data_IF_862104298787
#
_entry.id   IF_862104298787
#
_cell.length_a   1.000
_cell.length_b   1.000
_cell.length_c   1.000
_cell.angle_alpha   90.00
_cell.angle_beta   90.00
_cell.angle_gamma   90.00
#
_symmetry.space_group_name_H-M   'P 1'
#
loop_
_entity.id
_entity.type
_entity.pdbx_description
1 polymer ?
#
# COMPACT_ATOMS: atom_id res chain seq x y z
N UNK A 1 30.59 33.03 -29.91
CA UNK A 1 31.07 31.80 -29.49
C UNK A 1 31.18 31.99 -27.88
N UNK A 2 31.23 30.60 -27.34
CA UNK A 2 31.09 30.86 -25.53
C UNK A 2 29.82 31.77 -24.56
N UNK A 3 30.01 32.69 -24.95
CA UNK A 3 29.01 34.17 -23.74
C UNK A 3 27.76 33.12 -23.95
N UNK A 4 26.61 33.03 -25.19
CA UNK A 4 25.72 32.29 -25.64
C UNK A 4 25.17 30.57 -24.61
N UNK A 5 25.93 30.19 -25.13
CA UNK A 5 26.62 29.00 -24.34
C UNK A 5 26.21 28.79 -23.11
N UNK A 6 26.95 30.14 -22.41
CA UNK A 6 27.11 30.21 -21.08
C UNK A 6 25.58 30.87 -19.98
N UNK A 7 25.42 31.66 -20.82
CA UNK A 7 23.91 32.05 -20.06
C UNK A 7 22.64 31.44 -20.63
N UNK A 8 23.02 30.05 -21.69
CA UNK A 8 22.05 29.11 -21.63
C UNK A 8 22.13 27.91 -20.40
N UNK A 9 23.07 27.81 -20.20
CA UNK A 9 23.37 26.62 -19.24
C UNK A 9 23.32 27.32 -18.32
N UNK A 10 23.23 28.82 -17.90
CA UNK A 10 22.64 28.96 -16.16
C UNK A 10 21.44 29.27 -16.21
N UNK A 11 20.45 29.71 -17.40
CA UNK A 11 18.62 29.54 -17.04
C UNK A 11 18.77 27.93 -17.17
N UNK A 12 19.22 27.14 -17.51
CA UNK A 12 18.97 25.89 -17.43
C UNK A 12 18.89 25.28 -15.99
N UNK A 13 20.36 25.68 -15.13
CA UNK A 13 20.02 24.91 -14.01
C UNK A 13 19.37 25.62 -12.90
N UNK A 14 18.22 26.67 -13.33
CA UNK A 14 17.53 27.18 -12.07
C UNK A 14 16.53 26.14 -12.35
N UNK A 15 15.88 25.57 -13.79
CA UNK A 15 15.01 25.45 -13.97
C UNK A 15 15.35 23.95 -13.57
N UNK A 16 16.44 23.13 -13.74
CA UNK A 16 16.51 21.78 -13.02
C UNK A 16 16.76 22.13 -11.65
N UNK A 17 17.17 22.96 -10.79
CA UNK A 17 17.34 23.09 -9.61
C UNK A 17 15.41 22.73 -9.25
N UNK A 18 14.85 23.62 -9.51
CA UNK A 18 13.38 23.93 -9.22
C UNK A 18 12.52 22.50 -9.54
N UNK A 19 12.91 21.87 -10.61
CA UNK A 19 11.78 20.81 -10.63
C UNK A 19 12.53 19.70 -9.29
N UNK A 20 13.99 19.77 -9.38
CA UNK A 20 14.69 18.66 -8.19
C UNK A 20 14.00 19.15 -6.95
N UNK A 21 13.68 20.27 -6.55
CA UNK A 21 13.04 20.68 -5.11
C UNK A 21 11.81 20.59 -5.27
N UNK A 22 11.02 20.48 -6.07
CA UNK A 22 9.37 19.95 -6.77
C UNK A 22 9.14 18.85 -6.26
N UNK A 23 9.88 17.75 -6.79
CA UNK A 23 9.82 16.48 -6.88
C UNK A 23 10.72 15.91 -5.25
N UNK A 24 11.69 16.42 -5.07
CA UNK A 24 12.02 16.03 -3.53
C UNK A 24 11.00 16.36 -2.90
N UNK A 25 10.21 17.35 -2.58
CA UNK A 25 9.04 17.62 -1.80
C UNK A 25 7.68 16.95 -2.01
N UNK A 26 7.62 16.81 -3.36
CA UNK A 26 6.23 15.68 -3.12
C UNK A 26 7.07 14.25 -3.04
N UNK A 27 8.10 13.69 -3.27
CA UNK A 27 8.47 12.29 -2.31
C UNK A 27 8.93 12.04 -0.88
N UNK A 28 9.48 13.17 -0.23
CA UNK A 28 9.26 13.30 0.85
C UNK A 28 7.93 13.07 2.11
N UNK A 29 7.41 12.59 1.74
CA UNK A 29 5.93 11.95 2.06
C UNK A 29 6.39 10.89 2.39
N UNK A 30 6.07 10.37 4.09
CA UNK A 30 6.91 9.28 4.71
C UNK A 30 6.12 8.18 5.07
N UNK A 31 6.41 7.08 3.44
CA UNK A 31 5.41 6.04 3.10
C UNK A 31 4.89 5.56 4.19
N UNK A 32 5.35 5.88 5.81
CA UNK A 32 4.58 5.27 6.30
C UNK A 32 3.38 5.99 7.38
N UNK A 33 3.13 7.88 6.86
CA UNK A 33 2.42 8.16 6.62
C UNK A 33 1.05 7.71 6.03
N UNK A 34 1.23 7.49 5.08
CA UNK A 34 -0.20 7.16 3.81
C UNK A 34 -0.57 5.22 4.30
N UNK A 35 0.02 4.86 4.92
CA UNK A 35 -0.27 3.39 5.39
C UNK A 35 -1.02 3.26 7.18
N UNK A 36 -1.26 4.20 7.60
CA UNK A 36 -1.53 4.75 8.63
C UNK A 36 -3.31 5.09 9.02
N UNK A 37 -3.91 5.33 7.74
CA UNK A 37 -5.15 5.50 7.35
C UNK A 37 -5.83 3.88 7.45
N UNK A 38 -5.33 3.48 8.68
CA UNK A 38 -6.30 2.06 9.03
C UNK A 38 -7.53 2.03 10.18
N UNK A 39 -8.45 2.78 9.44
CA UNK A 39 -9.95 2.91 10.33
C UNK A 39 -10.31 1.09 10.09
N UNK A 40 -9.82 0.90 11.88
CA UNK A 40 -10.22 0.00 12.09
C UNK A 40 -11.38 -0.65 12.12
N UNK A 41 -11.83 -1.40 10.62
CA UNK A 41 -12.90 -1.84 9.65
C UNK A 41 -12.91 -2.99 10.78
N UNK A 42 -12.39 -3.45 11.68
CA UNK A 42 -12.61 -5.24 11.77
C UNK A 42 -13.76 -5.45 12.11
N UNK A 43 -14.63 -4.12 13.00
CA UNK A 43 -16.02 -4.86 13.29
C UNK A 43 -16.59 -5.20 11.77
N UNK A 44 -16.78 -4.64 10.72
CA UNK A 44 -17.56 -4.65 9.47
C UNK A 44 -17.07 -5.06 8.73
N UNK A 45 -15.83 -5.98 8.00
CA UNK A 45 -14.95 -6.84 7.70
C UNK A 45 -16.15 -8.02 6.88
N UNK A 46 -16.63 -8.11 6.28
CA UNK A 46 -16.60 -8.93 5.20
C UNK A 46 -15.70 -10.09 5.09
N UNK A 47 -15.09 -10.54 6.21
CA UNK A 47 -14.27 -11.69 6.09
C UNK A 47 -14.10 -12.68 5.01
N UNK A 48 -13.41 -12.66 4.25
CA UNK A 48 -12.83 -13.59 3.43
C UNK A 48 -11.66 -14.58 3.61
N UNK A 49 -11.82 -15.86 4.11
CA UNK A 49 -10.46 -16.93 4.76
C UNK A 49 -9.68 -17.62 3.46
N UNK A 50 -8.63 -17.36 4.02
CA UNK A 50 -8.02 -17.78 3.15
C UNK A 50 -7.21 -19.18 3.57
N UNK A 51 -6.89 -20.25 3.42
CA UNK A 51 -5.93 -21.32 4.40
C UNK A 51 -4.52 -20.47 4.01
N UNK A 52 -3.92 -20.96 5.40
CA UNK A 52 -2.70 -19.93 5.28
C UNK A 52 -1.59 -20.65 4.77
N UNK A 53 -1.60 -22.30 5.22
CA UNK A 53 -0.88 -23.78 5.06
C UNK A 53 -1.54 -24.51 3.84
N UNK A 54 -0.74 -25.86 3.69
CA UNK A 54 -1.27 -26.73 2.90
C UNK A 54 -2.15 -27.79 3.47
N UNK A 55 -2.13 -27.66 5.03
CA UNK A 55 -2.91 -28.56 5.78
C UNK A 55 -4.47 -27.69 6.15
N UNK A 56 -4.71 -26.84 5.61
CA UNK A 56 -6.21 -26.19 5.78
C UNK A 56 -6.67 -26.32 7.13
N UNK A 57 -5.87 -26.14 8.09
CA UNK A 57 -6.29 -26.35 9.65
C UNK A 57 -6.42 -25.10 10.05
N UNK A 58 -5.96 -23.90 9.74
CA UNK A 58 -5.53 -22.88 9.55
C UNK A 58 -6.15 -21.82 8.87
N UNK A 59 -7.27 -21.08 9.02
CA UNK A 59 -7.41 -19.74 7.55
C UNK A 59 -7.11 -18.17 8.28
N UNK A 60 -6.56 -17.16 7.55
CA UNK A 60 -6.83 -15.90 7.88
C UNK A 60 -7.35 -15.05 6.67
N UNK A 61 -7.97 -14.07 7.28
CA UNK A 61 -9.32 -13.47 6.54
C UNK A 61 -7.71 -12.60 5.90
N UNK A 62 -8.06 -12.38 4.18
CA UNK A 62 -7.28 -11.65 3.47
C UNK A 62 -7.21 -9.76 3.56
N UNK A 63 -7.94 -9.44 4.19
CA UNK A 63 -8.54 -8.23 4.77
C UNK A 63 -7.77 -7.61 5.44
N UNK A 64 -8.27 -8.54 6.58
CA UNK A 64 -8.03 -7.65 8.27
C UNK A 64 -6.91 -8.63 8.89
N UNK A 65 -6.20 -9.61 8.08
CA UNK A 65 -5.65 -10.48 9.43
C UNK A 65 -6.39 -11.80 10.28
N UNK A 66 -7.42 -11.42 10.36
CA UNK A 66 -7.85 -12.20 11.88
C UNK A 66 -7.87 -13.51 11.19
N UNK A 67 -7.55 -14.68 12.13
CA UNK A 67 -6.99 -15.99 12.03
C UNK A 67 -7.96 -16.85 13.41
N UNK A 68 -8.50 -18.06 12.24
CA UNK A 68 -9.49 -19.00 12.51
C UNK A 68 -9.16 -20.31 12.66
N UNK A 69 -9.79 -20.90 13.15
CA UNK A 69 -9.12 -22.49 13.35
C UNK A 69 -10.48 -23.43 11.88
N UNK A 70 -10.14 -24.57 11.48
CA UNK A 70 -10.71 -25.21 9.87
C UNK A 70 -12.48 -25.28 10.84
N UNK A 71 -12.76 -25.63 12.28
CA UNK A 71 -14.39 -26.12 12.92
C UNK A 71 -14.71 -24.30 12.77
N UNK A 72 -14.38 -23.55 12.94
CA UNK A 72 -14.69 -22.10 13.01
C UNK A 72 -15.02 -21.95 11.23
N UNK A 73 -14.20 -22.08 10.63
CA UNK A 73 -14.35 -22.04 9.09
C UNK A 73 -15.67 -22.56 8.59
N UNK A 74 -15.64 -23.52 8.76
CA UNK A 74 -16.34 -24.77 8.36
C UNK A 74 -18.46 -24.39 8.56
N UNK A 75 -18.06 -23.80 9.56
CA UNK A 75 -19.48 -22.83 10.16
C UNK A 75 -19.86 -21.75 9.27
N UNK A 76 -19.17 -20.90 9.15
CA UNK A 76 -18.82 -19.78 7.96
C UNK A 76 -19.12 -19.83 6.44
N UNK A 77 -18.73 -21.53 6.14
CA UNK A 77 -18.63 -21.32 5.02
C UNK A 77 -19.92 -21.29 4.12
N UNK A 78 -19.84 -20.16 3.27
CA UNK A 78 -20.66 -19.66 2.57
C UNK A 78 -21.06 -20.51 1.13
N UNK A 79 -19.94 -21.69 0.63
CA UNK A 79 -20.57 -22.66 -0.24
C UNK A 79 -21.25 -23.79 0.49
N UNK A 80 -21.47 -24.31 1.55
CA UNK A 80 -22.00 -25.28 2.47
C UNK A 80 -23.23 -25.59 2.21
N UNK A 81 -24.09 -24.14 1.65
CA UNK A 81 -25.73 -23.87 1.96
C UNK A 81 -26.31 -24.16 0.25
N UNK A 82 -25.45 -24.36 -0.40
CA UNK A 82 -25.79 -24.64 -2.06
C UNK A 82 -25.77 -26.46 -2.33
#
# INVERSE_FOLDING_TARGET
>A
MYIFELLVKYFQKNKVEDLIEKYEGERAKDPLYETFNTEDDSETCEHIFLPIDSTKEVFACSKCGLVIDRRAYEKRNFFKDK
#
